data_IF_065640960047
#
_entry.id   IF_065640960047
#
_cell.length_a   1.000
_cell.length_b   1.000
_cell.length_c   1.000
_cell.angle_alpha   90.00
_cell.angle_beta   90.00
_cell.angle_gamma   90.00
#
_symmetry.space_group_name_H-M   'P 1'
#
loop_
_entity.id
_entity.type
_entity.pdbx_description
1 polymer ?
#
# COMPACT_ATOMS: atom_id res chain seq x y z
N UNK A 1 2.35 -15.52 5.45
CA UNK A 1 3.51 -14.00 5.46
C UNK A 1 2.92 -13.07 5.79
N UNK A 2 2.36 -12.45 5.39
CA UNK A 2 1.41 -10.77 5.51
C UNK A 2 0.19 -11.06 6.64
N UNK A 3 -0.57 -12.29 6.36
CA UNK A 3 -1.67 -12.66 7.54
C UNK A 3 -1.14 -12.68 9.32
N UNK A 4 -0.02 -13.76 9.19
CA UNK A 4 0.85 -14.17 9.95
C UNK A 4 1.38 -12.73 11.15
N UNK A 5 1.92 -11.93 10.58
CA UNK A 5 2.92 -10.46 11.23
C UNK A 5 1.59 -9.94 11.33
N UNK A 6 0.69 -9.49 10.73
CA UNK A 6 -0.75 -9.24 11.42
C UNK A 6 -1.24 -9.24 12.08
N UNK A 7 -1.34 -10.82 12.50
CA UNK A 7 -2.11 -11.38 13.75
C UNK A 7 -1.03 -11.44 15.04
N UNK A 8 0.41 -11.41 14.40
CA UNK A 8 1.21 -11.67 15.79
C UNK A 8 1.02 -10.26 16.39
N UNK A 9 1.00 -9.57 15.35
CA UNK A 9 0.75 -7.41 16.00
C UNK A 9 -0.15 -7.72 16.65
N UNK A 10 -1.79 -8.03 16.29
CA UNK A 10 -2.73 -8.28 16.94
C UNK A 10 -2.26 -8.99 18.47
N UNK A 11 -1.92 -9.54 18.80
CA UNK A 11 -2.00 -10.52 19.67
C UNK A 11 -0.93 -9.80 21.16
N UNK A 12 -0.21 -9.40 20.67
CA UNK A 12 0.91 -8.59 20.94
C UNK A 12 0.68 -7.17 21.47
N UNK A 13 -0.78 -6.59 20.90
CA UNK A 13 -1.48 -5.33 20.60
C UNK A 13 -2.92 -4.98 21.20
N UNK A 14 -3.39 -5.25 22.81
CA UNK A 14 -4.52 -5.47 22.95
C UNK A 14 -5.85 -4.32 22.15
N UNK A 15 -6.65 -4.69 22.37
CA UNK A 15 -8.33 -3.75 21.29
C UNK A 15 -7.14 -3.34 20.43
N UNK A 16 -6.78 -3.72 19.10
CA UNK A 16 -6.66 -3.51 17.98
C UNK A 16 -7.33 -5.19 17.29
N UNK A 17 -7.35 -4.94 15.93
CA UNK A 17 -7.99 -5.79 15.01
C UNK A 17 -7.68 -5.62 13.62
N UNK A 18 -7.44 -6.70 12.87
CA UNK A 18 -8.04 -7.40 11.13
C UNK A 18 -9.59 -6.57 11.01
N UNK A 19 -9.46 -5.96 9.96
CA UNK A 19 -10.35 -5.59 9.16
C UNK A 19 -10.07 -6.21 7.68
N UNK A 20 -10.71 -7.46 7.37
CA UNK A 20 -10.59 -7.50 6.06
C UNK A 20 -11.44 -7.32 5.24
N UNK A 21 -11.09 -6.49 4.20
CA UNK A 21 -12.02 -6.52 2.91
C UNK A 21 -11.77 -6.68 1.81
N UNK A 22 -12.29 -6.66 0.62
CA UNK A 22 -12.17 -7.52 -0.83
C UNK A 22 -11.02 -7.55 -1.15
N UNK A 23 -10.49 -6.09 -1.16
CA UNK A 23 -9.15 -6.19 -1.61
C UNK A 23 -8.18 -5.42 -0.87
N UNK A 24 -8.47 -5.49 0.57
CA UNK A 24 -7.64 -4.94 1.31
C UNK A 24 -7.40 -5.54 2.66
N UNK A 25 -6.33 -5.09 3.59
CA UNK A 25 -6.37 -5.22 4.62
C UNK A 25 -6.18 -4.44 5.72
N UNK A 26 -7.11 -4.25 6.64
CA UNK A 26 -7.20 -3.24 7.54
C UNK A 26 -6.63 -3.23 9.03
N UNK A 27 -5.43 -2.54 9.39
CA UNK A 27 -5.09 -3.34 10.95
C UNK A 27 -5.60 -1.62 11.82
N UNK A 28 -6.81 -1.96 12.95
CA UNK A 28 -6.82 -0.81 13.23
C UNK A 28 -6.09 -0.67 15.33
N UNK A 29 -6.17 0.70 15.50
CA UNK A 29 -5.40 0.27 16.40
C UNK A 29 -5.89 1.82 17.56
N UNK A 30 -7.28 2.26 16.84
CA UNK A 30 -8.07 3.19 17.39
C UNK A 30 -7.70 3.22 19.19
N UNK A 31 -8.38 1.53 19.69
CA UNK A 31 -8.42 1.47 20.82
C UNK A 31 -7.30 1.42 21.60
N UNK A 32 -5.93 1.18 21.17
CA UNK A 32 -5.03 1.03 22.25
C UNK A 32 -4.58 2.12 22.40
N UNK A 33 -3.87 2.09 23.54
CA UNK A 33 -3.02 3.04 24.09
C UNK A 33 -1.61 3.93 23.13
N UNK A 34 -1.87 4.96 23.55
CA UNK A 34 -1.73 6.19 22.44
C UNK A 34 0.57 5.36 22.12
N UNK A 35 0.70 5.33 23.47
CA UNK A 35 2.37 4.90 23.36
C UNK A 35 2.75 3.52 22.67
N UNK A 36 1.66 2.56 23.15
CA UNK A 36 1.98 1.19 22.39
C UNK A 36 1.60 1.16 20.88
N UNK A 37 0.50 2.01 20.63
CA UNK A 37 0.01 2.00 19.32
C UNK A 37 0.73 2.86 17.91
N UNK A 38 1.62 3.65 18.43
CA UNK A 38 2.90 4.50 17.89
C UNK A 38 3.77 3.26 17.66
N UNK A 39 4.14 2.57 18.54
CA UNK A 39 5.32 1.41 18.63
C UNK A 39 4.69 0.21 17.70
N UNK A 40 3.89 0.01 17.73
CA UNK A 40 3.04 -0.73 17.23
C UNK A 40 3.29 -0.51 15.59
N UNK A 41 2.77 0.55 15.38
CA UNK A 41 2.40 0.86 13.75
C UNK A 41 3.87 0.71 13.24
N UNK A 42 5.12 1.50 13.91
CA UNK A 42 6.07 1.67 13.17
C UNK A 42 6.57 0.22 13.31
N UNK A 43 6.18 -0.72 13.83
CA UNK A 43 6.96 -2.24 13.74
C UNK A 43 6.27 -3.24 13.06
N UNK A 44 5.13 -3.04 12.83
CA UNK A 44 4.61 -3.27 11.71
C UNK A 44 4.36 -3.10 10.25
N UNK A 45 4.69 -1.94 10.16
CA UNK A 45 5.22 -1.26 9.05
C UNK A 45 6.21 -1.71 8.25
N UNK A 46 7.83 -1.77 9.28
CA UNK A 46 9.10 -2.11 9.04
C UNK A 46 8.74 -3.57 8.88
N UNK A 47 7.97 -4.70 9.53
CA UNK A 47 7.88 -6.19 9.23
C UNK A 47 7.11 -6.19 7.73
N UNK A 48 6.50 -5.61 7.44
CA UNK A 48 5.31 -5.92 6.24
C UNK A 48 6.21 -4.95 4.89
N UNK A 49 7.50 -4.10 5.09
CA UNK A 49 8.04 -3.88 3.49
C UNK A 49 8.38 -4.97 2.79
N UNK A 50 9.36 -5.60 3.49
CA UNK A 50 9.55 -6.90 2.50
C UNK A 50 8.40 -7.93 2.12
N UNK A 51 7.82 -8.08 2.71
CA UNK A 51 6.51 -8.95 2.18
C UNK A 51 5.81 -8.10 1.23
N UNK A 52 5.14 -7.25 1.44
CA UNK A 52 4.37 -6.42 0.55
C UNK A 52 5.71 -5.33 -0.62
N UNK A 53 6.39 -5.99 -0.48
CA UNK A 53 6.73 -5.05 -1.69
C UNK A 53 7.43 -6.32 -2.52
N UNK A 54 7.73 -7.73 -2.33
CA UNK A 54 7.50 -9.20 -3.05
C UNK A 54 6.54 -9.72 -3.55
N UNK A 55 4.90 -8.90 -3.52
CA UNK A 55 3.84 -9.42 -3.63
C UNK A 55 3.43 -8.18 -4.20
N UNK A 56 3.94 -6.79 -4.74
CA UNK A 56 3.17 -5.63 -5.05
C UNK A 56 2.56 -5.23 -4.11
N UNK A 57 2.61 -4.77 -3.32
CA UNK A 57 1.45 -4.28 -2.45
C UNK A 57 2.05 -2.98 -1.63
N UNK A 58 1.14 -2.04 -1.40
CA UNK A 58 1.24 -0.87 -0.79
C UNK A 58 0.82 -1.13 1.00
N UNK A 59 1.52 -0.20 1.75
CA UNK A 59 1.46 -0.33 2.58
C UNK A 59 0.64 1.20 3.41
N UNK A 60 -0.22 1.57 3.60
CA UNK A 60 -1.09 2.93 3.62
C UNK A 60 -1.19 3.45 5.21
N UNK A 61 -0.45 3.69 5.70
CA UNK A 61 -0.50 4.52 7.70
C UNK A 61 -1.92 5.56 7.28
N UNK A 62 -3.02 5.76 8.02
CA UNK A 62 -4.34 6.22 8.22
C UNK A 62 -4.10 6.59 9.72
N UNK A 63 -5.38 7.04 9.66
CA UNK A 63 -5.86 7.66 10.83
C UNK A 63 -6.09 6.52 12.39
N UNK A 64 -5.25 6.28 12.66
CA UNK A 64 -5.00 5.22 13.62
C UNK A 64 -5.33 3.51 12.89
N UNK A 65 -4.79 3.47 12.06
CA UNK A 65 -4.74 2.41 10.95
C UNK A 65 -3.76 2.12 10.16
N UNK A 66 -3.24 0.81 9.70
CA UNK A 66 -2.28 0.71 8.79
C UNK A 66 -3.03 -0.16 7.50
N UNK A 67 -3.40 0.23 6.45
CA UNK A 67 -3.95 -0.50 5.18
C UNK A 67 -2.90 -1.10 4.37
N UNK A 68 -3.12 -2.38 3.93
CA UNK A 68 -2.44 -2.93 3.16
C UNK A 68 -3.38 -3.41 1.81
N UNK A 69 -2.76 -3.11 0.90
CA UNK A 69 -4.26 -3.08 -0.79
C UNK A 69 -2.97 -3.15 -2.13
N UNK A 70 -3.42 -3.55 -2.87
CA UNK A 70 -2.83 -3.20 -3.95
C UNK A 70 -2.38 -1.56 -4.60
N UNK A 71 -1.30 -1.44 -5.48
CA UNK A 71 -1.45 -0.23 -5.55
C UNK A 71 -2.11 0.23 -6.73
N UNK A 72 -3.37 0.89 -5.76
CA UNK A 72 -4.60 1.37 -6.76
C UNK A 72 -3.78 2.49 -7.90
N UNK A 73 -3.90 1.53 -9.10
CA UNK A 73 -4.01 2.26 -10.36
C UNK A 73 -2.97 3.16 -10.28
N UNK A 74 -1.53 3.08 -10.35
CA UNK A 74 -0.49 3.79 -10.80
C UNK A 74 -0.55 4.86 -12.00
N UNK A 75 0.04 5.67 -11.88
CA UNK A 75 0.12 6.33 -13.45
C UNK A 75 0.92 5.88 -14.40
N UNK A 76 1.71 4.75 -13.97
CA UNK A 76 2.65 4.08 -15.09
C UNK A 76 1.36 2.42 -15.48
N UNK A 77 0.63 2.12 -14.80
CA UNK A 77 -0.13 0.95 -15.08
C UNK A 77 -1.85 1.73 -15.78
N UNK A 78 -2.11 3.07 -15.61
CA UNK A 78 -2.82 3.45 -16.52
C UNK A 78 -2.68 4.03 -18.09
N UNK A 79 -1.41 4.45 -18.19
CA UNK A 79 -0.69 4.59 -19.11
C UNK A 79 -0.15 3.42 -20.11
N UNK A 80 -0.18 2.51 -19.71
CA UNK A 80 0.41 0.98 -20.48
C UNK A 80 -1.15 0.56 -20.79
N UNK A 81 -2.51 0.50 -19.96
CA UNK A 81 -3.25 0.64 -20.24
C UNK A 81 -3.91 1.32 -21.48
N UNK A 82 -3.81 2.62 -21.62
CA UNK A 82 -3.96 3.77 -22.79
C UNK A 82 -3.22 3.27 -24.07
N UNK A 83 -2.02 3.42 -23.72
CA UNK A 83 -1.26 2.87 -24.25
C UNK A 83 -1.51 1.20 -25.79
N UNK A 84 -2.15 0.68 -24.97
CA UNK A 84 -2.42 -0.40 -25.54
C UNK A 84 -4.05 -0.51 -25.96
N UNK A 85 -4.63 0.31 -26.12
CA UNK A 85 -5.46 0.50 -26.50
C UNK A 85 -5.96 1.32 -27.74
N UNK A 86 -4.76 1.86 -28.61
CA UNK A 86 -4.94 2.35 -29.74
C UNK A 86 -3.45 2.84 -30.25
N UNK A 87 -3.16 2.94 -31.59
CA UNK A 87 -1.98 2.51 -32.07
C UNK A 87 -1.92 4.66 -32.19
N UNK A 88 -0.97 5.18 -31.15
CA UNK A 88 -0.67 6.49 -31.34
C UNK A 88 0.49 7.04 -31.63
N UNK A 89 0.36 7.89 -32.77
CA UNK A 89 1.46 8.05 -33.85
C UNK A 89 2.36 9.50 -32.92
N UNK A 90 1.81 9.68 -31.72
CA UNK A 90 2.36 10.61 -31.05
C UNK A 90 1.80 10.62 -29.33
N UNK A 91 3.04 10.64 -28.47
CA UNK A 91 2.86 10.47 -27.21
C UNK A 91 3.82 11.35 -26.53
N UNK A 92 3.13 12.17 -25.47
CA UNK A 92 3.61 13.30 -24.63
C UNK A 92 3.28 12.89 -22.84
N UNK A 93 3.89 13.11 -22.27
CA UNK A 93 3.95 12.30 -21.04
C UNK A 93 4.54 13.85 -20.45
N UNK A 94 3.67 14.68 -19.49
CA UNK A 94 4.10 15.83 -18.37
C UNK A 94 3.39 15.14 -16.98
N UNK A 95 4.36 15.07 -16.19
CA UNK A 95 4.48 15.40 -14.69
C UNK A 95 5.64 16.20 -13.88
N UNK A 96 4.85 16.55 -12.42
CA UNK A 96 5.50 17.72 -11.68
C UNK A 96 6.16 16.16 -10.23
N UNK A 97 5.66 14.97 -10.09
CA UNK A 97 5.76 14.49 -8.89
C UNK A 97 6.32 13.26 -8.84
N UNK A 98 6.65 12.63 -7.59
CA UNK A 98 7.71 11.47 -7.47
C UNK A 98 7.13 10.03 -8.16
N UNK A 99 5.53 10.14 -8.23
CA UNK A 99 4.31 9.38 -8.49
C UNK A 99 4.46 9.21 -9.88
N UNK A 100 4.71 10.45 -10.71
CA UNK A 100 5.03 10.27 -12.21
C UNK A 100 6.35 9.84 -13.44
N UNK A 101 7.25 9.51 -12.45
CA UNK A 101 7.90 8.32 -12.12
C UNK A 101 7.56 7.05 -13.12
N UNK A 102 6.15 6.40 -12.21
CA UNK A 102 5.83 5.36 -13.07
C UNK A 102 5.09 5.51 -14.22
N UNK A 103 4.25 6.39 -14.30
CA UNK A 103 3.73 6.69 -15.76
C UNK A 103 5.31 7.28 -16.65
N UNK A 104 6.34 7.92 -16.40
CA UNK A 104 7.78 8.08 -17.62
C UNK A 104 8.41 6.40 -17.34
N UNK A 105 8.55 6.01 -16.81
CA UNK A 105 9.04 4.62 -17.18
C UNK A 105 8.31 3.83 -18.13
N UNK A 106 7.10 3.73 -18.07
CA UNK A 106 6.36 3.09 -18.94
C UNK A 106 6.16 3.67 -20.39
N UNK A 107 6.59 4.85 -20.38
CA UNK A 107 6.69 5.49 -21.96
C UNK A 107 7.39 4.47 -23.04
N UNK A 108 7.49 4.44 -24.75
CA UNK A 108 8.24 3.92 -25.40
C UNK A 108 9.27 4.82 -25.75
#
# INVERSE_FOLDING_TARGET
>A
EIMEIIQHTIDKTPRSYLEQKDASLVWHYRKVDVWLAELRAQQLIHALIGPCSRLNLQIVPGNKIVEIKPPDFNKGSETLRRLEQQNYDFVLAIGDDTTDEDMFRVLP
#
